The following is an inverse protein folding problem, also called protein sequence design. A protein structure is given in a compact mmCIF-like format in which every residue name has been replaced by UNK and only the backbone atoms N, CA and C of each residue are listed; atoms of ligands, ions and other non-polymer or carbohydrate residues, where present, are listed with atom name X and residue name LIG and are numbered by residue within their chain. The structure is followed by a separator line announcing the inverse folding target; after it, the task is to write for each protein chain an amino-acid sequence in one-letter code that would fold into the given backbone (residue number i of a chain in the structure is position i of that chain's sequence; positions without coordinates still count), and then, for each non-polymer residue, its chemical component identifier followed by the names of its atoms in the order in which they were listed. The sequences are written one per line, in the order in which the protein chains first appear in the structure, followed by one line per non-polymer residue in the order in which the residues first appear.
data_IF_074077107376
#
_entry.id   IF_074077107376
#
_cell.length_a   1.000
_cell.length_b   1.000
_cell.length_c   1.000
_cell.angle_alpha   90.00
_cell.angle_beta   90.00
_cell.angle_gamma   90.00
#
_symmetry.space_group_name_H-M   'P 1'
#
loop_
_entity.id
_entity.type
_entity.pdbx_description
1 polymer ?
#
# COMPACT_ATOMS: atom_id res chain seq x y z
N UNK A 1 11.97 -48.66 -10.02
CA UNK A 1 10.59 -47.97 -9.16
C UNK A 1 11.08 -47.71 -7.87
N UNK A 2 12.10 -46.79 -7.61
CA UNK A 2 12.41 -46.19 -6.57
C UNK A 2 11.78 -45.37 -6.02
N UNK A 3 11.22 -45.91 -4.96
CA UNK A 3 10.56 -45.33 -3.57
C UNK A 3 11.08 -44.35 -2.92
N UNK A 4 11.77 -43.20 -3.50
CA UNK A 4 12.36 -42.03 -2.84
C UNK A 4 11.44 -41.85 -1.53
N UNK A 5 12.06 -42.49 -0.33
CA UNK A 5 11.50 -41.70 1.04
C UNK A 5 11.99 -40.58 1.37
N UNK A 6 11.33 -39.45 0.86
CA UNK A 6 11.86 -38.39 0.75
C UNK A 6 11.17 -37.96 2.01
N UNK A 7 12.05 -37.56 3.01
CA UNK A 7 11.35 -37.32 4.41
C UNK A 7 10.96 -35.81 4.53
N UNK A 8 10.02 -35.16 4.58
CA UNK A 8 9.21 -34.04 4.64
C UNK A 8 8.94 -33.91 6.30
N UNK A 9 10.49 -32.85 6.44
CA UNK A 9 10.78 -32.28 7.95
C UNK A 9 10.92 -30.64 7.16
N UNK A 10 9.80 -30.00 8.23
CA UNK A 10 9.95 -28.50 8.35
C UNK A 10 11.01 -28.28 9.18
N UNK A 11 11.90 -27.14 8.52
CA UNK A 11 13.33 -25.88 9.12
C UNK A 11 13.08 -25.88 10.44
N UNK A 12 11.06 -25.35 10.61
CA UNK A 12 11.22 -25.01 12.32
C UNK A 12 9.87 -25.84 12.51
N UNK A 13 9.82 -26.56 13.56
CA UNK A 13 9.30 -26.87 14.61
C UNK A 13 8.83 -26.56 15.81
N UNK A 14 7.80 -26.33 16.33
CA UNK A 14 7.62 -26.05 17.74
C UNK A 14 7.90 -27.02 18.88
N UNK A 15 8.05 -26.62 19.41
CA UNK A 15 9.18 -27.20 20.82
C UNK A 15 8.06 -28.28 21.44
N UNK A 16 6.84 -28.39 21.47
CA UNK A 16 6.01 -29.15 22.25
C UNK A 16 6.31 -30.66 21.29
N UNK A 17 6.47 -30.56 19.66
CA UNK A 17 6.27 -31.79 18.45
C UNK A 17 7.64 -32.00 18.54
N UNK A 18 8.53 -31.55 18.38
CA UNK A 18 9.60 -32.09 17.88
C UNK A 18 10.44 -33.04 17.79
N UNK A 19 10.05 -34.02 18.77
CA UNK A 19 10.32 -35.05 18.85
C UNK A 19 8.84 -35.96 18.36
N UNK A 20 8.29 -35.45 17.67
CA UNK A 20 7.06 -36.38 17.13
C UNK A 20 7.73 -36.85 15.78
N UNK A 21 6.77 -37.40 15.00
CA UNK A 21 6.74 -38.51 13.54
C UNK A 21 6.74 -37.49 12.24
N UNK A 22 7.29 -38.03 11.36
CA UNK A 22 7.68 -37.21 10.13
C UNK A 22 6.32 -36.87 9.48
N UNK A 23 6.41 -35.64 8.56
CA UNK A 23 5.31 -35.30 7.95
C UNK A 23 5.26 -36.65 7.09
N UNK A 24 3.87 -36.83 6.56
CA UNK A 24 3.01 -37.45 5.70
C UNK A 24 2.30 -36.04 4.45
N UNK A 25 2.37 -36.81 3.53
CA UNK A 25 1.59 -36.08 1.65
C UNK A 25 0.57 -36.45 1.81
N UNK A 26 -0.89 -35.81 1.35
CA UNK A 26 -1.50 -36.28 0.46
C UNK A 26 -2.54 -35.53 -0.23
N UNK A 27 -2.99 -36.15 -0.85
CA UNK A 27 -3.58 -35.29 -2.48
C UNK A 27 -4.47 -34.36 -2.20
N UNK A 28 -4.88 -33.43 -2.57
CA UNK A 28 -6.25 -31.94 -1.75
C UNK A 28 -7.39 -33.44 -1.96
N UNK A 29 -7.52 -34.19 -3.52
CA UNK A 29 -8.49 -35.31 -3.84
C UNK A 29 -9.15 -35.72 -2.96
N UNK A 30 -7.98 -36.36 -1.78
CA UNK A 30 -7.86 -37.94 -0.77
C UNK A 30 -8.75 -36.87 0.63
N UNK A 31 -8.01 -35.68 0.36
CA UNK A 31 -8.71 -34.85 2.39
C UNK A 31 -9.64 -33.81 1.22
N UNK A 32 -10.27 -33.85 0.73
CA UNK A 32 -11.36 -32.84 0.68
C UNK A 32 -11.94 -32.82 -1.05
N UNK A 33 -13.35 -32.28 -0.41
CA UNK A 33 -14.72 -32.59 -1.64
C UNK A 33 -14.36 -30.93 -2.70
N UNK A 34 -14.17 -31.13 -3.41
CA UNK A 34 -13.82 -29.94 -4.34
C UNK A 34 -14.71 -30.10 -5.57
N UNK A 35 -15.34 -28.26 -5.88
CA UNK A 35 -16.45 -27.91 -6.99
C UNK A 35 -16.10 -26.83 -7.48
N UNK A 36 -16.34 -26.48 -8.98
CA UNK A 36 -16.34 -25.51 -9.06
C UNK A 36 -17.87 -24.91 -9.53
N UNK A 37 -18.41 -23.96 -9.72
CA UNK A 37 -19.27 -23.05 -9.54
C UNK A 37 -19.61 -22.73 -10.80
N UNK A 38 -20.41 -21.66 -11.70
CA UNK A 38 -21.08 -21.57 -12.94
C UNK A 38 -21.44 -20.35 -12.74
N UNK A 39 -21.75 -19.56 -13.93
CA UNK A 39 -22.42 -18.27 -13.94
C UNK A 39 -23.58 -18.40 -14.86
N UNK A 40 -24.80 -17.85 -14.42
CA UNK A 40 -26.40 -17.33 -15.09
C UNK A 40 -26.17 -16.74 -15.76
N UNK A 41 -26.61 -17.02 -17.28
CA UNK A 41 -26.63 -16.57 -18.81
C UNK A 41 -26.23 -14.90 -18.53
N UNK A 42 -25.57 -14.74 -18.95
CA UNK A 42 -25.36 -12.93 -18.45
C UNK A 42 -26.26 -12.22 -19.59
N UNK A 43 -27.20 -11.34 -19.34
CA UNK A 43 -28.09 -10.68 -20.36
C UNK A 43 -29.73 -11.14 -19.86
N UNK A 44 -29.58 -12.38 -19.06
CA UNK A 44 -31.08 -12.29 -18.67
C UNK A 44 -31.18 -11.48 -17.20
N UNK A 45 -32.00 -10.77 -17.55
CA UNK A 45 -32.36 -9.78 -15.87
C UNK A 45 -32.73 -10.76 -14.74
N UNK A 46 -33.47 -11.72 -15.37
CA UNK A 46 -34.37 -12.90 -14.25
C UNK A 46 -33.28 -13.04 -13.24
N UNK A 47 -32.34 -13.60 -13.75
CA UNK A 47 -31.38 -13.71 -13.12
C UNK A 47 -30.30 -13.35 -11.91
N UNK A 48 -30.08 -12.36 -11.87
CA UNK A 48 -29.42 -11.43 -11.18
C UNK A 48 -30.55 -10.48 -10.69
N UNK A 49 -29.80 -9.66 -9.30
CA UNK A 49 -30.19 -8.03 -8.59
C UNK A 49 -31.44 -9.02 -7.54
N UNK A 50 -31.46 -10.71 -6.99
CA UNK A 50 -31.41 -11.14 -6.09
C UNK A 50 -30.97 -11.12 -4.30
N UNK A 51 -31.29 -11.43 -4.35
CA UNK A 51 -30.73 -11.94 -2.49
C UNK A 51 -29.22 -12.88 -2.57
N UNK A 52 -28.85 -13.79 -3.16
CA UNK A 52 -28.28 -15.08 -2.96
C UNK A 52 -27.01 -13.95 -3.82
N UNK A 53 -25.65 -13.63 -2.50
CA UNK A 53 -24.66 -12.95 -3.16
C UNK A 53 -23.51 -14.07 -4.27
N UNK A 54 -22.80 -13.09 -5.01
CA UNK A 54 -22.66 -13.77 -6.27
C UNK A 54 -21.23 -13.58 -6.06
N UNK A 55 -20.21 -14.59 -5.61
CA UNK A 55 -18.59 -14.39 -4.78
C UNK A 55 -18.18 -14.69 -6.80
N UNK A 56 -17.67 -13.46 -7.23
CA UNK A 56 -16.47 -13.50 -8.61
C UNK A 56 -15.06 -13.89 -7.38
N UNK A 57 -14.12 -14.09 -8.61
CA UNK A 57 -12.98 -14.90 -8.21
C UNK A 57 -11.64 -13.80 -7.59
N UNK A 58 -12.17 -12.48 -8.18
CA UNK A 58 -11.58 -10.80 -7.52
C UNK A 58 -12.20 -11.07 -6.07
N UNK A 59 -13.35 -11.50 -5.72
CA UNK A 59 -13.99 -10.61 -4.30
C UNK A 59 -13.77 -12.34 -3.32
N UNK A 60 -13.02 -13.48 -3.46
CA UNK A 60 -13.17 -14.44 -2.44
C UNK A 60 -12.41 -14.09 -1.16
N UNK A 61 -11.82 -13.23 -1.26
CA UNK A 61 -11.36 -12.49 0.32
C UNK A 61 -12.36 -11.81 0.82
N UNK A 62 -13.13 -11.04 0.23
CA UNK A 62 -14.06 -9.79 0.67
C UNK A 62 -15.35 -10.35 1.19
N UNK A 63 -16.04 -9.40 2.75
CA UNK A 63 -16.72 -9.81 3.27
C UNK A 63 -18.19 -9.43 2.48
N UNK A 64 -18.39 -8.86 1.45
CA UNK A 64 -19.46 -8.68 0.47
C UNK A 64 -18.93 -8.51 -1.03
N UNK A 65 -19.94 -8.49 -1.71
CA UNK A 65 -20.17 -9.03 -3.02
C UNK A 65 -20.66 -7.62 -3.59
N UNK A 66 -20.28 -6.99 -4.68
CA UNK A 66 -20.57 -6.20 -5.83
C UNK A 66 -22.32 -6.97 -6.80
N UNK A 67 -22.12 -8.38 -6.57
CA UNK A 67 -22.90 -9.26 -7.71
C UNK A 67 -23.65 -10.04 -6.55
N UNK A 68 -25.20 -9.92 -6.76
CA UNK A 68 -26.69 -10.76 -6.26
C UNK A 68 -27.06 -11.36 -7.43
N UNK A 69 -27.47 -13.11 -7.36
CA UNK A 69 -28.26 -13.49 -8.08
C UNK A 69 -29.34 -14.09 -7.31
N UNK A 70 -30.74 -14.34 -8.16
CA UNK A 70 -31.53 -15.02 -8.27
C UNK A 70 -32.28 -16.65 -7.59
N UNK A 71 -32.98 -17.13 -7.11
CA UNK A 71 -33.02 -18.19 -7.01
C UNK A 71 -33.16 -18.36 -8.10
N UNK A 72 -34.04 -18.20 -9.25
CA UNK A 72 -33.78 -18.96 -10.90
C UNK A 72 -32.51 -18.79 -11.33
N UNK A 73 -31.49 -17.36 -11.05
CA UNK A 73 -30.25 -17.80 -11.44
C UNK A 73 -29.43 -18.98 -11.01
N UNK A 74 -29.74 -18.99 -10.15
CA UNK A 74 -28.85 -20.19 -9.23
C UNK A 74 -29.25 -21.68 -9.93
N UNK A 75 -30.82 -22.26 -9.97
CA UNK A 75 -31.32 -23.11 -10.21
C UNK A 75 -31.13 -23.81 -11.99
N UNK A 76 -30.90 -22.21 -12.57
CA UNK A 76 -31.00 -22.68 -13.92
C UNK A 76 -29.56 -22.41 -14.34
N UNK A 77 -28.43 -22.41 -13.66
CA UNK A 77 -27.06 -22.14 -13.75
C UNK A 77 -26.02 -23.00 -13.44
N UNK A 78 -24.90 -23.55 -13.27
CA UNK A 78 -23.99 -24.23 -12.65
C UNK A 78 -23.27 -23.67 -11.37
N UNK A 79 -23.96 -22.63 -10.95
CA UNK A 79 -23.30 -21.33 -9.79
C UNK A 79 -23.99 -22.63 -8.08
N UNK A 80 -23.23 -22.90 -7.92
CA UNK A 80 -23.00 -23.69 -6.52
C UNK A 80 -22.53 -22.82 -5.10
N UNK A 81 -23.51 -23.13 -4.06
CA UNK A 81 -24.07 -22.17 -3.16
C UNK A 81 -22.25 -22.79 -2.43
N UNK A 82 -21.51 -22.24 -1.23
CA UNK A 82 -20.76 -22.52 -0.36
C UNK A 82 -21.24 -21.19 0.74
N UNK A 83 -20.92 -22.40 1.89
CA UNK A 83 -20.74 -21.48 3.30
C UNK A 83 -20.12 -20.33 3.65
N UNK A 84 -19.82 -19.75 4.08
CA UNK A 84 -18.70 -18.92 4.96
C UNK A 84 -17.70 -20.43 5.79
N UNK A 85 -16.53 -19.67 5.66
CA UNK A 85 -15.35 -20.51 5.92
C UNK A 85 -14.90 -22.01 5.39
N UNK A 86 -15.73 -21.44 3.90
CA UNK A 86 -14.88 -23.05 3.20
C UNK A 86 -14.01 -21.55 1.72
N UNK A 87 -12.92 -23.15 2.32
CA UNK A 87 -11.28 -22.41 1.14
C UNK A 87 -11.88 -22.50 -0.11
N UNK A 88 -11.86 -21.09 -0.65
CA UNK A 88 -11.67 -20.55 -2.17
C UNK A 88 -10.59 -20.78 -3.04
N UNK A 89 -10.64 -21.41 -3.94
CA UNK A 89 -9.36 -21.34 -4.76
C UNK A 89 -9.50 -20.45 -6.08
N UNK A 90 -8.76 -19.39 -6.96
CA UNK A 90 -8.88 -18.70 -7.67
C UNK A 90 -8.28 -19.59 -9.14
N UNK A 91 -8.82 -19.72 -10.18
CA UNK A 91 -8.50 -20.64 -10.69
C UNK A 91 -7.87 -20.11 -12.21
N UNK A 92 -8.29 -18.96 -12.62
CA UNK A 92 -8.15 -18.29 -13.81
C UNK A 92 -8.03 -16.51 -13.72
N UNK A 93 -7.42 -16.14 -14.26
CA UNK A 93 -7.76 -14.61 -14.35
C UNK A 93 -6.67 -13.47 -13.80
N UNK A 94 -6.43 -12.55 -13.22
CA UNK A 94 -5.75 -11.82 -12.78
C UNK A 94 -5.46 -12.06 -11.29
N UNK A 95 -6.32 -13.05 -10.58
CA UNK A 95 -6.40 -13.30 -9.66
C UNK A 95 -5.91 -14.96 -9.66
N UNK A 96 -4.95 -15.78 -10.76
CA UNK A 96 -4.81 -17.20 -10.01
C UNK A 96 -4.42 -17.34 -9.67
N UNK A 97 -4.58 -19.00 -8.81
CA UNK A 97 -3.76 -19.20 -7.19
C UNK A 97 -3.79 -18.58 -6.39
N UNK A 98 -4.67 -17.30 -6.27
CA UNK A 98 -5.37 -16.77 -4.63
C UNK A 98 -6.28 -17.80 -3.79
N UNK A 99 -5.74 -17.70 -2.93
CA UNK A 99 -6.84 -18.46 -1.92
C UNK A 99 -7.54 -17.46 -0.96
N UNK A 100 -8.58 -17.73 -0.39
CA UNK A 100 -9.35 -17.08 0.71
C UNK A 100 -10.12 -18.47 1.68
N UNK A 101 -10.35 -17.74 2.74
CA UNK A 101 -11.59 -18.45 3.34
C UNK A 101 -12.81 -17.26 3.30
N UNK A 102 -13.98 -18.00 2.69
CA UNK A 102 -15.02 -17.36 2.54
C UNK A 102 -15.75 -16.80 3.70
N UNK A 103 -15.87 -15.44 3.68
CA UNK A 103 -16.13 -14.64 5.16
C UNK A 103 -17.94 -14.44 4.74
N UNK A 104 -18.29 -15.08 3.52
CA UNK A 104 -20.02 -15.07 3.70
C UNK A 104 -20.09 -16.53 2.89
N UNK A 105 -21.68 -16.90 3.18
CA UNK A 105 -22.41 -17.81 2.17
C UNK A 105 -22.91 -16.72 0.84
N UNK A 106 -22.34 -17.61 0.09
CA UNK A 106 -23.42 -17.14 -1.10
C UNK A 106 -22.77 -18.15 -2.45
N UNK A 107 -23.11 -18.05 -3.59
CA UNK A 107 -22.99 -18.96 -5.05
C UNK A 107 -21.55 -18.70 -5.41
N UNK A 108 -20.71 -19.34 -5.90
CA UNK A 108 -19.43 -19.20 -7.03
C UNK A 108 -19.52 -19.48 -8.23
N UNK A 109 -18.45 -18.29 -8.91
CA UNK A 109 -18.69 -18.96 -10.11
C UNK A 109 -17.49 -19.83 -11.29
N UNK A 110 -17.70 -20.11 -11.88
CA UNK A 110 -16.52 -21.18 -12.79
C UNK A 110 -14.95 -21.16 -12.35
N UNK A 111 -14.20 -20.10 -12.25
CA UNK A 111 -13.14 -19.33 -11.68
C UNK A 111 -12.47 -19.78 -10.09
N UNK A 112 -13.91 -19.74 -10.00
CA UNK A 112 -13.26 -20.44 -8.45
C UNK A 112 -13.55 -21.84 -8.08
N UNK A 113 -12.84 -22.84 -7.98
CA UNK A 113 -12.69 -24.08 -7.11
C UNK A 113 -12.71 -23.72 -5.20
N UNK A 114 -14.08 -24.68 -4.74
CA UNK A 114 -14.33 -24.52 -3.45
C UNK A 114 -13.90 -25.97 -2.80
N UNK A 115 -13.24 -25.88 -1.44
CA UNK A 115 -12.19 -26.92 -1.17
C UNK A 115 -12.75 -27.13 0.08
N UNK A 116 -13.27 -28.02 0.44
CA UNK A 116 -14.36 -28.31 1.83
C UNK A 116 -13.16 -29.90 2.41
N UNK A 117 -13.08 -29.87 3.05
CA UNK A 117 -12.05 -31.08 3.76
C UNK A 117 -13.14 -31.32 4.82
N UNK A 118 -12.78 -33.48 4.43
CA UNK A 118 -13.71 -34.29 4.62
C UNK A 118 -13.99 -34.62 6.11
N UNK A 119 -13.09 -34.34 6.95
CA UNK A 119 -12.74 -34.61 8.42
C UNK A 119 -12.37 -33.03 8.94
N UNK A 120 -12.54 -33.42 10.24
CA UNK A 120 -11.65 -32.36 11.12
C UNK A 120 -10.61 -32.41 11.54
N UNK A 121 -9.72 -33.67 11.12
CA UNK A 121 -8.57 -33.81 11.25
C UNK A 121 -7.85 -33.12 10.31
N UNK A 122 -7.88 -32.97 9.22
CA UNK A 122 -7.97 -31.78 7.99
C UNK A 122 -7.93 -30.34 8.63
N UNK A 123 -7.13 -29.37 9.53
CA UNK A 123 -7.51 -28.33 9.58
C UNK A 123 -8.05 -27.41 8.81
N UNK A 124 -8.93 -26.28 8.40
CA UNK A 124 -9.04 -25.76 7.14
C UNK A 124 -7.95 -24.49 7.38
N UNK A 125 -8.19 -23.64 8.34
CA UNK A 125 -6.96 -22.80 8.39
C UNK A 125 -5.35 -23.50 8.29
N UNK A 126 -4.95 -24.44 8.61
CA UNK A 126 -3.79 -25.47 7.92
C UNK A 126 -4.04 -25.28 6.45
N UNK A 127 -4.80 -25.61 5.91
CA UNK A 127 -4.61 -25.95 4.34
C UNK A 127 -4.41 -24.45 3.82
N UNK A 128 -5.49 -23.78 4.14
CA UNK A 128 -5.60 -22.28 3.57
C UNK A 128 -3.83 -21.72 3.54
N UNK A 129 -3.58 -21.94 4.54
CA UNK A 129 -2.07 -21.06 4.41
C UNK A 129 -0.77 -22.05 3.87
N UNK A 130 -1.03 -23.59 3.87
CA UNK A 130 -0.47 -24.27 3.34
C UNK A 130 -0.44 -24.28 1.60
N UNK A 131 -1.51 -24.08 0.98
CA UNK A 131 -1.79 -23.84 -0.17
C UNK A 131 -2.00 -22.40 -0.54
N UNK A 132 -1.51 -21.07 0.37
CA UNK A 132 -1.17 -19.74 0.24
C UNK A 132 0.50 -20.57 0.13
N UNK A 133 0.97 -20.49 0.86
CA UNK A 133 2.42 -20.66 0.63
C UNK A 133 3.21 -21.02 -0.45
N UNK A 134 2.51 -22.27 -1.62
CA UNK A 134 2.53 -22.79 -2.36
C UNK A 134 2.32 -21.96 -3.86
N UNK A 135 1.39 -21.09 -3.59
CA UNK A 135 1.18 -20.24 -4.63
C UNK A 135 2.13 -19.82 -5.76
N UNK A 136 3.30 -19.34 -5.34
CA UNK A 136 4.72 -19.02 -6.52
C UNK A 136 4.94 -19.96 -7.29
N UNK A 137 5.04 -21.11 -6.45
CA UNK A 137 5.67 -22.74 -6.88
C UNK A 137 4.63 -22.92 -7.84
N UNK A 138 3.39 -22.97 -7.47
CA UNK A 138 2.46 -23.81 -8.31
C UNK A 138 1.82 -22.76 -9.58
N UNK A 139 2.07 -21.76 -9.41
CA UNK A 139 1.98 -20.62 -10.74
C UNK A 139 3.12 -21.17 -11.74
N UNK A 140 4.49 -21.23 -10.96
CA UNK A 140 6.18 -21.27 -11.75
C UNK A 140 5.91 -22.62 -12.65
N UNK A 141 4.86 -23.65 -11.73
CA UNK A 141 4.97 -24.82 -12.51
C UNK A 141 3.77 -25.19 -13.70
N UNK A 142 2.71 -24.44 -13.08
CA UNK A 142 1.27 -24.60 -14.23
C UNK A 142 1.53 -23.47 -14.97
N UNK A 143 1.74 -22.27 -14.90
CA UNK A 143 1.55 -21.02 -16.06
C UNK A 143 2.86 -21.25 -16.91
N UNK A 144 3.93 -21.07 -16.83
CA UNK A 144 4.92 -21.28 -17.61
C UNK A 144 4.52 -22.03 -18.87
N UNK A 145 4.05 -23.05 -19.23
CA UNK A 145 3.82 -23.87 -20.62
C UNK A 145 2.68 -22.87 -21.44
N UNK A 146 2.72 -22.02 -21.14
CA UNK A 146 1.76 -21.62 -22.41
C UNK A 146 -0.15 -21.65 -22.00
N UNK A 147 -0.04 -22.80 -20.93
CA UNK A 147 -1.57 -22.61 -20.22
C UNK A 147 -2.01 -21.72 -19.29
N UNK A 148 -2.49 -20.49 -19.69
CA UNK A 148 -3.10 -19.26 -19.01
C UNK A 148 -3.77 -19.43 -17.69
N UNK A 149 -4.44 -21.15 -17.62
CA UNK A 149 -5.00 -21.39 -16.35
C UNK A 149 -5.17 -22.22 -15.43
N UNK A 150 -4.99 -22.02 -14.39
CA UNK A 150 -5.15 -23.79 -13.68
C UNK A 150 -6.87 -24.45 -13.57
N UNK A 151 -6.29 -25.71 -13.31
CA UNK A 151 -7.68 -26.48 -13.46
C UNK A 151 -7.79 -26.48 -11.74
N UNK A 152 -9.39 -27.23 -12.06
CA UNK A 152 -9.68 -28.06 -10.89
C UNK A 152 -8.85 -29.53 -10.92
N UNK A 153 -8.60 -30.22 -11.46
CA UNK A 153 -7.31 -31.07 -12.13
C UNK A 153 -6.20 -31.01 -11.80
N UNK A 154 -5.53 -30.04 -11.64
CA UNK A 154 -4.66 -29.61 -11.01
C UNK A 154 -4.30 -29.39 -9.75
N UNK A 155 -5.59 -28.45 -8.89
CA UNK A 155 -5.66 -28.42 -8.04
C UNK A 155 -5.94 -29.77 -7.01
N UNK A 156 -6.47 -30.54 -7.48
CA UNK A 156 -7.29 -32.28 -6.64
C UNK A 156 -5.68 -32.68 -6.63
N UNK A 157 -4.78 -32.49 -7.62
CA UNK A 157 -3.80 -33.32 -7.42
C UNK A 157 -2.75 -32.35 -6.61
N UNK A 158 -2.65 -31.58 -5.75
CA UNK A 158 -1.42 -30.87 -5.61
C UNK A 158 -1.39 -31.68 -4.07
N UNK A 159 -0.37 -31.82 -4.00
CA UNK A 159 0.15 -32.30 -2.41
C UNK A 159 0.19 -31.68 -1.19
N UNK A 160 0.08 -31.91 -0.21
CA UNK A 160 -0.46 -31.16 1.33
C UNK A 160 0.43 -32.10 1.99
N UNK A 161 1.60 -31.32 2.64
CA UNK A 161 1.79 -32.31 3.62
C UNK A 161 1.66 -31.76 5.03
N UNK A 162 1.48 -32.94 5.65
CA UNK A 162 0.22 -32.85 7.45
C UNK A 162 1.45 -33.13 8.22
N UNK A 163 1.71 -32.79 9.55
CA UNK A 163 2.33 -33.28 10.50
C UNK A 163 1.95 -34.61 10.97
N UNK A 164 2.67 -35.33 11.61
CA UNK A 164 2.05 -36.36 12.23
C UNK A 164 2.91 -37.06 13.48
N UNK A 165 1.82 -37.64 14.53
CA UNK A 165 2.41 -38.06 16.23
C UNK A 165 3.07 -38.93 15.95
N UNK A 166 3.83 -39.35 17.06
CA UNK A 166 4.48 -40.54 17.04
C UNK A 166 4.15 -42.19 16.59
N UNK A 167 2.56 -41.62 16.55
CA UNK A 167 2.26 -43.62 16.34
C UNK A 167 2.19 -43.15 14.80
N UNK A 168 2.63 -42.40 14.45
CA UNK A 168 1.87 -42.00 12.46
C UNK A 168 0.88 -41.46 12.00
N UNK A 169 0.37 -40.90 12.83
CA UNK A 169 -1.22 -40.05 12.82
C UNK A 169 -1.38 -38.86 12.28
N UNK A 170 -2.08 -38.25 11.34
CA UNK A 170 -2.05 -37.18 11.07
C UNK A 170 -2.40 -36.04 12.41
N UNK A 171 -1.60 -34.95 12.60
CA UNK A 171 -1.67 -34.59 14.14
C UNK A 171 -2.39 -32.66 13.78
N UNK A 172 -3.88 -32.66 14.16
CA UNK A 172 -4.73 -32.12 14.25
C UNK A 172 -4.19 -30.87 15.23
N UNK A 173 -3.93 -31.35 16.30
CA UNK A 173 -2.74 -30.64 17.21
C UNK A 173 -1.41 -29.31 17.18
N UNK A 174 -0.99 -30.41 16.12
CA UNK A 174 0.04 -29.56 15.47
C UNK A 174 -0.29 -28.80 14.40
N UNK A 175 -1.04 -29.14 13.35
CA UNK A 175 -1.58 -28.28 12.48
C UNK A 175 -2.65 -26.72 12.74
N UNK A 176 -3.22 -27.54 13.80
CA UNK A 176 -3.54 -26.42 14.89
C UNK A 176 -2.88 -24.85 15.58
N UNK A 177 -1.47 -25.23 15.65
CA UNK A 177 -1.16 -24.66 16.78
C UNK A 177 -0.38 -23.88 15.84
N UNK A 178 0.20 -24.50 14.53
CA UNK A 178 0.64 -23.80 13.02
C UNK A 178 -0.14 -22.94 12.45
N UNK A 179 -1.13 -23.05 12.05
CA UNK A 179 -2.72 -21.82 11.81
C UNK A 179 -2.72 -21.47 12.78
N UNK A 180 -3.14 -21.16 14.04
CA UNK A 180 -3.17 -20.52 14.63
C UNK A 180 -2.06 -19.48 15.05
N UNK A 181 -0.81 -19.52 14.71
CA UNK A 181 -0.15 -18.63 14.85
C UNK A 181 -0.15 -17.44 14.02
N UNK A 182 -0.39 -18.10 12.30
CA UNK A 182 -0.37 -17.58 10.94
C UNK A 182 -1.60 -16.51 11.24
N UNK A 183 -2.94 -17.57 12.25
CA UNK A 183 -4.05 -16.07 12.22
C UNK A 183 -3.91 -15.20 13.09
N UNK A 184 -2.95 -15.46 14.20
CA UNK A 184 -2.79 -14.78 14.85
C UNK A 184 -2.07 -13.09 14.19
N UNK A 185 -0.91 -13.60 13.87
CA UNK A 185 0.10 -12.55 12.71
C UNK A 185 -0.86 -11.87 11.82
N UNK A 186 -1.80 -12.43 11.39
CA UNK A 186 -2.85 -11.62 10.19
C UNK A 186 -3.80 -10.27 10.58
N UNK A 187 -4.23 -11.17 12.07
CA UNK A 187 -5.03 -10.11 13.12
C UNK A 187 -4.38 -9.13 13.10
N UNK A 188 -3.01 -9.30 13.80
CA UNK A 188 -2.28 -8.25 13.89
C UNK A 188 -2.08 -7.14 12.98
N UNK A 189 -1.40 -7.68 11.47
CA UNK A 189 -1.25 -6.89 10.32
C UNK A 189 -2.70 -6.00 10.09
N UNK A 190 -4.21 -6.78 10.23
CA UNK A 190 -5.14 -6.00 9.88
C UNK A 190 -5.14 -4.83 11.27
N UNK A 191 -5.19 -5.02 12.24
CA UNK A 191 -5.35 -4.35 13.11
C UNK A 191 -4.95 -2.99 13.41
N UNK A 192 -3.25 -3.36 12.37
CA UNK A 192 -2.01 -2.38 12.60
C UNK A 192 -2.77 -1.34 10.81
N UNK A 193 -3.02 -2.10 10.09
CA UNK A 193 -3.49 -0.99 8.83
C UNK A 193 -5.09 -0.82 9.27
N UNK A 194 -5.82 -1.05 9.66
CA UNK A 194 -6.94 -0.42 10.48
C UNK A 194 -6.76 0.68 10.75
N UNK A 195 -5.60 1.29 12.46
CA UNK A 195 -5.20 1.72 12.75
C UNK A 195 -4.11 3.34 12.08
N UNK A 196 -3.71 2.50 10.88
CA UNK A 196 -2.93 3.17 9.76
C UNK A 196 -3.61 3.82 9.24
N UNK A 197 -4.99 2.90 8.78
CA UNK A 197 -5.99 3.84 7.97
C UNK A 197 -6.36 5.65 8.78
N UNK A 198 -6.79 4.99 10.24
CA UNK A 198 -7.39 5.65 10.87
C UNK A 198 -7.04 7.10 10.77
N UNK A 199 -5.35 7.08 11.27
CA UNK A 199 -4.67 7.76 11.49
C UNK A 199 -4.38 8.69 10.60
N UNK A 200 -4.51 8.73 9.25
CA UNK A 200 -4.33 9.15 8.22
C UNK A 200 -5.72 9.66 7.74
N UNK A 201 -6.16 9.55 7.93
CA UNK A 201 -7.98 10.27 8.41
C UNK A 201 -7.89 11.49 9.03
N UNK A 202 -7.42 10.73 10.34
CA UNK A 202 -7.48 11.93 11.77
C UNK A 202 -6.38 13.33 11.17
N UNK A 203 -4.95 12.83 10.31
CA UNK A 203 -3.90 14.07 10.23
C UNK A 203 -5.03 15.01 9.08
N UNK A 204 -5.76 14.30 7.75
CA UNK A 204 -6.60 15.27 7.12
C UNK A 204 -7.04 15.88 7.92
N UNK A 205 -8.28 15.74 8.70
CA UNK A 205 -9.49 16.53 9.42
C UNK A 205 -8.38 17.16 10.20
N UNK A 206 -7.69 17.22 11.10
CA UNK A 206 -6.55 18.13 11.42
C UNK A 206 -6.07 18.90 10.27
N UNK A 207 -5.22 18.74 9.44
CA UNK A 207 -5.45 19.56 8.64
C UNK A 207 -6.47 20.81 8.08
N UNK A 208 -7.33 20.26 7.60
CA UNK A 208 -8.41 21.17 6.78
C UNK A 208 -9.10 21.84 8.30
N UNK A 209 -8.87 21.36 9.60
CA UNK A 209 -9.17 22.63 10.58
C UNK A 209 -8.26 23.21 11.53
N UNK A 210 -7.06 23.30 11.42
CA UNK A 210 -5.45 23.49 11.56
C UNK A 210 -5.22 24.52 10.27
N UNK A 211 -5.68 24.89 9.40
CA UNK A 211 -5.68 26.00 8.67
C UNK A 211 -6.44 26.82 7.75
N UNK A 212 -7.02 27.87 7.30
CA UNK A 212 -7.97 28.62 7.44
C UNK A 212 -8.65 27.97 6.06
N UNK A 213 -10.36 27.67 6.09
CA UNK A 213 -10.39 27.15 4.70
C UNK A 213 -10.60 28.52 3.81
N UNK A 214 -10.60 28.12 1.81
CA UNK A 214 -10.82 29.23 1.06
C UNK A 214 -11.77 30.47 1.51
N UNK A 215 -10.80 31.64 1.62
CA UNK A 215 -11.61 32.91 2.00
C UNK A 215 -11.30 32.98 3.35
N UNK A 216 -11.22 32.46 4.25
CA UNK A 216 -11.00 33.06 5.90
C UNK A 216 -9.47 33.07 5.98
N UNK A 217 -9.86 33.90 6.91
CA UNK A 217 -8.18 34.32 7.71
C UNK A 217 -8.06 33.60 8.94
N UNK A 218 -8.96 32.99 9.52
CA UNK A 218 -8.75 31.95 10.42
C UNK A 218 -9.27 30.46 10.66
N UNK A 219 -8.32 29.88 11.03
CA UNK A 219 -8.20 28.39 11.03
C UNK A 219 -9.44 27.97 11.82
N UNK A 220 -10.89 27.15 12.00
CA UNK A 220 -11.51 26.17 12.58
C UNK A 220 -11.03 25.96 13.84
N UNK A 221 -9.71 25.36 14.08
CA UNK A 221 -9.42 25.30 15.52
C UNK A 221 -7.84 25.64 15.65
N UNK A 222 -7.91 26.64 16.66
CA UNK A 222 -6.66 27.00 17.24
C UNK A 222 -6.11 26.79 18.54
N UNK A 223 -4.61 26.32 19.03
CA UNK A 223 -4.70 25.85 20.55
C UNK A 223 -4.86 27.06 21.23
N UNK A 224 -5.09 26.85 22.49
CA UNK A 224 -5.53 27.71 23.64
C UNK A 224 -5.09 28.69 23.42
N UNK A 225 -3.70 28.51 23.78
CA UNK A 225 -2.45 29.76 23.80
C UNK A 225 -2.10 30.55 22.78
N UNK A 226 -3.14 30.17 21.41
CA UNK A 226 -3.01 31.39 20.38
C UNK A 226 -4.39 31.60 20.35
N UNK A 227 -5.59 31.58 21.34
CA UNK A 227 -6.28 31.98 21.09
C UNK A 227 -6.81 33.73 21.78
N UNK A 228 -7.33 34.38 20.67
CA UNK A 228 -7.06 35.83 20.85
C UNK A 228 -5.66 36.53 20.68
N UNK A 229 -4.86 36.38 20.16
CA UNK A 229 -4.14 36.33 19.51
C UNK A 229 -4.04 36.95 18.24
N UNK A 230 -3.55 37.32 17.69
CA UNK A 230 -3.11 38.34 15.73
C UNK A 230 -3.72 36.91 15.20
N UNK A 231 -4.33 37.36 14.22
CA UNK A 231 -5.32 37.05 13.49
C UNK A 231 -3.64 36.59 12.18
N UNK A 232 -3.93 35.25 11.38
CA UNK A 232 -3.11 35.08 10.37
C UNK A 232 -3.63 36.29 9.57
N UNK A 233 -2.29 36.48 8.58
CA UNK A 233 -2.51 37.56 7.22
C UNK A 233 -1.99 36.46 6.18
N UNK A 234 -3.03 37.31 5.19
CA UNK A 234 -2.78 36.71 3.67
C UNK A 234 -0.88 37.42 3.21
N UNK A 235 -0.51 36.85 2.70
CA UNK A 235 0.41 36.89 2.11
C UNK A 235 1.01 36.04 0.86
N UNK A 236 1.15 37.05 -0.34
CA UNK A 236 1.34 36.79 -1.47
C UNK A 236 3.11 36.21 -1.69
N UNK A 237 3.13 35.08 -2.44
CA UNK A 237 4.11 34.26 -2.14
C UNK A 237 5.38 35.44 -2.92
N UNK A 238 5.32 35.85 -4.03
CA UNK A 238 6.14 36.79 -4.49
C UNK A 238 6.28 38.36 -3.77
N UNK A 239 5.80 38.48 -2.33
CA UNK A 239 6.29 39.33 -1.69
C UNK A 239 6.91 38.74 -0.82
N UNK A 240 7.26 37.74 -0.03
CA UNK A 240 8.07 36.75 0.87
C UNK A 240 9.08 36.01 0.66
N UNK A 241 9.24 36.02 -0.94
CA UNK A 241 10.11 35.09 -1.25
C UNK A 241 10.48 35.08 -2.71
N UNK A 242 11.30 34.77 -3.61
CA UNK A 242 11.82 34.28 -4.93
C UNK A 242 11.54 33.12 -5.12
N UNK A 243 11.93 32.65 -6.62
CA UNK A 243 11.74 31.53 -6.59
C UNK A 243 13.07 31.54 -8.09
N UNK A 244 13.87 30.07 -8.07
CA UNK A 244 15.20 29.86 -8.88
C UNK A 244 15.23 28.98 -9.31
N UNK A 245 15.68 28.54 -10.87
CA UNK A 245 15.29 27.44 -11.50
C UNK A 245 16.49 26.19 -10.60
N UNK A 246 15.42 25.19 -11.38
CA UNK A 246 17.00 24.18 -11.20
C UNK A 246 18.13 24.04 -12.32
N UNK A 247 18.49 22.58 -11.98
CA UNK A 247 20.07 22.53 -12.98
C UNK A 247 19.44 22.97 -14.78
N UNK A 248 20.74 23.40 -15.42
CA UNK A 248 20.38 23.84 -16.51
C UNK A 248 21.40 23.54 -17.13
N UNK A 249 21.77 23.45 -18.51
CA UNK A 249 22.82 23.04 -19.68
C UNK A 249 23.28 21.95 -19.51
N UNK A 250 22.49 20.79 -18.51
CA UNK A 250 22.54 19.21 -18.51
C UNK A 250 22.23 18.29 -19.60
N UNK A 251 23.38 17.56 -19.98
CA UNK A 251 22.98 16.22 -21.10
C UNK A 251 22.95 15.19 -20.40
N UNK A 252 22.51 13.82 -20.96
CA UNK A 252 22.36 12.78 -20.52
C UNK A 252 23.54 12.30 -19.87
N UNK A 253 24.84 13.10 -20.73
CA UNK A 253 26.29 11.96 -20.32
C UNK A 253 26.86 12.73 -18.89
N UNK A 254 26.28 13.90 -18.09
CA UNK A 254 26.23 14.94 -16.97
C UNK A 254 26.02 13.95 -15.91
N UNK A 255 24.53 12.61 -15.70
CA UNK A 255 24.31 12.41 -14.73
C UNK A 255 24.74 10.81 -14.11
N UNK A 256 24.82 10.78 -13.24
CA UNK A 256 25.60 9.83 -12.59
C UNK A 256 26.57 9.37 -11.82
N UNK A 257 27.23 10.49 -11.70
CA UNK A 257 28.52 11.40 -11.31
C UNK A 257 28.78 12.24 -10.50
N UNK A 258 29.27 12.69 -9.99
CA UNK A 258 30.09 13.98 -9.28
C UNK A 258 28.95 14.85 -7.72
N UNK A 259 28.35 15.69 -8.34
CA UNK A 259 27.46 16.14 -6.93
C UNK A 259 26.02 15.97 -7.00
N UNK A 260 25.48 15.59 -5.77
CA UNK A 260 24.07 15.17 -5.59
C UNK A 260 23.00 16.33 -6.20
N UNK A 261 22.13 15.62 -6.60
CA UNK A 261 20.84 16.36 -6.88
C UNK A 261 19.17 15.84 -6.44
N UNK A 262 18.58 16.49 -6.23
CA UNK A 262 17.14 16.18 -6.02
C UNK A 262 16.52 15.78 -7.15
N UNK A 263 16.18 14.67 -7.32
CA UNK A 263 15.36 14.30 -8.56
C UNK A 263 13.81 15.03 -8.41
N UNK A 264 13.14 14.61 -9.91
CA UNK A 264 11.64 15.28 -9.59
C UNK A 264 11.15 14.03 -8.85
N UNK A 265 11.29 12.75 -9.10
CA UNK A 265 10.40 12.00 -8.40
C UNK A 265 10.44 12.44 -6.50
N UNK A 266 11.72 12.66 -6.24
CA UNK A 266 11.58 12.24 -4.62
C UNK A 266 10.79 13.98 -4.45
N UNK A 267 10.78 14.62 -5.04
CA UNK A 267 10.02 16.21 -5.02
C UNK A 267 8.56 15.67 -4.68
N UNK A 268 8.20 15.09 -5.94
CA UNK A 268 7.13 14.37 -6.14
C UNK A 268 6.36 13.42 -4.58
N UNK A 269 7.43 12.71 -4.86
CA UNK A 269 7.33 11.22 -3.76
C UNK A 269 6.51 11.87 -2.19
N UNK A 270 7.90 12.75 -1.51
CA UNK A 270 8.29 13.08 -0.66
C UNK A 270 7.91 14.81 -0.20
N UNK A 271 7.08 14.78 1.37
CA UNK A 271 7.14 16.13 1.77
C UNK A 271 8.79 17.06 2.40
N UNK A 272 9.42 16.20 2.58
CA UNK A 272 10.94 16.56 3.01
C UNK A 272 12.44 16.19 2.65
N UNK A 273 12.88 16.35 2.23
CA UNK A 273 14.34 16.24 1.37
C UNK A 273 15.14 15.57 2.37
N UNK A 274 15.25 13.64 1.68
CA UNK A 274 16.34 13.12 2.34
C UNK A 274 17.56 13.27 1.19
N UNK A 275 19.06 13.71 1.56
CA UNK A 275 20.08 14.13 0.61
C UNK A 275 20.49 12.71 0.40
N UNK A 276 20.25 11.24 1.32
CA UNK A 276 21.13 9.99 0.94
C UNK A 276 20.02 9.56 0.14
N UNK A 277 18.84 9.69 -0.76
CA UNK A 277 18.75 9.24 -1.78
C UNK A 277 18.47 10.12 -3.01
N UNK A 278 19.40 10.92 -3.07
CA UNK A 278 19.83 12.11 -4.20
C UNK A 278 20.57 11.30 -5.43
N UNK A 279 20.06 11.65 -6.58
CA UNK A 279 20.86 11.30 -7.47
C UNK A 279 22.16 11.92 -7.79
N UNK A 280 23.23 11.80 -8.84
CA UNK A 280 24.56 12.61 -9.06
C UNK A 280 24.11 13.06 -10.11
N UNK A 281 25.16 14.28 -10.17
CA UNK A 281 25.26 15.30 -11.45
C UNK A 281 26.65 15.88 -11.42
N UNK A 282 27.22 15.75 -12.62
CA UNK A 282 28.62 16.76 -12.68
C UNK A 282 28.64 18.07 -12.90
N UNK A 283 28.94 18.84 -12.55
CA UNK A 283 28.67 20.60 -12.10
C UNK A 283 30.31 21.03 -12.29
N UNK A 284 30.58 21.17 -12.76
CA UNK A 284 32.64 22.13 -13.52
C UNK A 284 32.45 23.08 -12.37
N UNK A 285 33.49 23.51 -11.95
CA UNK A 285 33.75 24.88 -11.19
C UNK A 285 33.66 26.05 -11.50
N UNK A 286 33.26 26.31 -12.84
CA UNK A 286 33.00 27.73 -13.49
C UNK A 286 31.41 27.52 -13.97
N UNK A 287 30.87 26.77 -13.80
CA UNK A 287 29.43 26.42 -13.83
C UNK A 287 28.31 26.79 -12.36
N UNK A 288 27.67 28.15 -13.16
CA UNK A 288 26.77 28.88 -12.18
C UNK A 288 25.46 27.90 -12.04
N UNK A 289 25.10 26.99 -11.23
CA UNK A 289 24.04 26.39 -10.98
C UNK A 289 23.31 27.12 -9.01
N UNK A 290 22.15 26.49 -9.31
CA UNK A 290 21.32 26.99 -7.99
C UNK A 290 21.25 26.13 -6.88
N UNK A 291 22.71 26.36 -6.04
CA UNK A 291 22.37 25.41 -4.91
C UNK A 291 21.38 25.42 -3.47
N UNK A 292 20.91 24.27 -3.28
CA UNK A 292 20.00 24.42 -2.28
C UNK A 292 20.40 25.12 -0.88
N UNK A 293 19.22 25.25 -0.27
CA UNK A 293 19.82 26.02 1.06
C UNK A 293 18.59 25.51 2.44
N UNK A 294 18.84 25.77 3.05
CA UNK A 294 17.91 25.16 4.73
C UNK A 294 17.08 26.38 4.08
N UNK A 295 15.30 25.80 4.44
CA UNK A 295 14.02 26.53 3.87
C UNK A 295 13.31 26.53 2.49
N UNK A 296 14.54 25.76 1.71
CA UNK A 296 13.97 26.28 0.29
C UNK A 296 12.93 24.95 0.30
N UNK A 297 11.71 25.53 -0.64
CA UNK A 297 10.53 24.59 -1.23
C UNK A 297 10.90 24.26 -2.60
N UNK A 298 10.77 23.15 -2.78
CA UNK A 298 11.54 22.59 -3.74
C UNK A 298 9.79 22.20 -4.61
N UNK A 299 9.56 22.41 -6.10
CA UNK A 299 7.99 22.94 -6.41
C UNK A 299 8.50 21.85 -7.66
N UNK A 300 7.35 21.23 -7.79
CA UNK A 300 7.28 20.40 -9.06
C UNK A 300 6.85 21.36 -10.02
N UNK A 301 7.64 21.53 -11.80
CA UNK A 301 6.50 22.44 -12.45
C UNK A 301 6.13 21.98 -13.77
N UNK A 302 5.88 20.42 -13.66
CA UNK A 302 5.01 19.92 -14.81
C UNK A 302 4.17 18.43 -14.31
N UNK A 303 3.21 18.41 -14.55
CA UNK A 303 2.63 16.36 -14.60
C UNK A 303 1.67 16.51 -15.57
N UNK A 304 1.47 15.36 -15.93
CA UNK A 304 0.36 14.72 -16.31
C UNK A 304 -0.88 15.10 -16.37
N UNK A 305 -1.47 15.04 -15.15
CA UNK A 305 -2.22 15.50 -14.25
C UNK A 305 -2.52 16.91 -13.66
N UNK A 306 -3.96 17.93 -13.63
CA UNK A 306 -3.69 19.22 -13.20
C UNK A 306 -3.82 18.84 -11.44
N UNK A 307 -4.30 18.11 -10.84
CA UNK A 307 -4.27 17.73 -9.48
C UNK A 307 -2.69 17.16 -8.77
N UNK A 308 -1.71 16.62 -9.58
CA UNK A 308 -0.36 16.30 -9.38
C UNK A 308 0.52 17.31 -9.76
N UNK A 309 0.47 18.31 -10.62
CA UNK A 309 1.55 19.76 -10.61
C UNK A 309 1.30 20.54 -9.47
N UNK A 310 2.77 20.69 -8.97
CA UNK A 310 3.02 21.97 -8.06
C UNK A 310 3.12 21.07 -6.31
N UNK A 311 3.31 19.94 -6.42
CA UNK A 311 3.87 19.06 -5.41
C UNK A 311 4.92 19.72 -4.82
N UNK A 312 5.49 19.70 -3.87
CA UNK A 312 6.19 20.06 -3.09
C UNK A 312 6.76 19.47 -2.06
N UNK A 313 8.39 19.36 -1.99
CA UNK A 313 8.82 18.86 -0.95
C UNK A 313 10.48 20.05 0.13
N UNK A 314 10.23 20.39 1.09
CA UNK A 314 11.22 21.19 2.11
C UNK A 314 12.67 20.76 2.52
N UNK A 315 13.35 21.43 2.33
CA UNK A 315 14.89 21.46 2.63
C UNK A 315 14.52 21.73 3.97
N UNK A 316 14.60 20.64 5.53
CA UNK A 316 14.12 20.62 6.51
C UNK A 316 15.93 20.28 7.37
N UNK A 317 16.70 19.89 6.65
CA UNK A 317 18.39 19.60 7.27
C UNK A 317 19.05 21.24 6.77
N UNK A 318 19.46 21.04 8.30
CA UNK A 318 20.48 22.28 8.20
C UNK A 318 21.93 22.00 7.74
N UNK A 319 22.55 21.06 7.63
CA UNK A 319 23.33 19.95 7.52
C UNK A 319 23.17 19.81 5.75
N UNK A 320 23.27 20.62 4.88
CA UNK A 320 23.05 20.64 3.51
C UNK A 320 24.53 20.46 2.78
N UNK A 321 24.39 19.71 2.02
CA UNK A 321 25.70 19.00 1.21
C UNK A 321 25.21 19.85 0.04
N UNK A 322 26.99 20.92 -0.55
CA UNK A 322 26.44 20.94 -2.05
C UNK A 322 25.79 20.26 -2.94
N UNK A 323 24.32 20.73 -3.01
CA UNK A 323 23.33 20.15 -3.75
C UNK A 323 22.51 20.71 -4.30
N UNK A 324 22.05 20.65 -5.76
CA UNK A 324 21.04 21.09 -6.56
C UNK A 324 19.75 19.90 -6.76
N UNK A 325 18.64 21.08 -8.01
CA UNK A 325 17.96 20.30 -7.72
C UNK A 325 17.38 20.25 -9.38
N UNK A 326 16.67 18.95 -10.12
CA UNK A 326 15.96 18.89 -11.39
C UNK A 326 15.47 19.95 -11.90
N UNK A 327 15.73 19.86 -13.33
CA UNK A 327 15.64 21.00 -14.13
C UNK A 327 13.92 21.53 -14.72
N UNK A 328 13.16 20.02 -13.95
CA UNK A 328 11.72 19.98 -14.18
C UNK A 328 11.46 20.62 -12.70
N UNK A 329 11.69 20.89 -12.25
CA UNK A 329 11.08 21.60 -10.48
C UNK A 329 12.39 23.18 -10.36
N UNK A 330 11.35 24.19 -9.58
CA UNK A 330 12.06 25.51 -8.97
C UNK A 330 12.03 25.01 -8.03
N UNK A 331 13.20 25.87 -7.49
CA UNK A 331 13.07 26.20 -5.60
C UNK A 331 12.66 27.59 -5.59
N UNK A 332 11.28 27.71 -4.52
CA UNK A 332 10.79 28.73 -4.29
C UNK A 332 12.05 28.83 -2.24
N UNK A 333 12.37 30.33 -2.70
CA UNK A 333 13.38 30.84 -1.12
C UNK A 333 12.65 31.86 -0.98
N UNK A 334 12.25 31.71 0.64
CA UNK A 334 11.96 33.00 1.11
C UNK A 334 13.37 34.09 1.64
N UNK A 335 12.81 35.18 1.31
CA UNK A 335 13.60 36.85 1.92
C UNK A 335 13.92 36.70 3.19
N UNK A 336 13.08 36.15 4.11
CA UNK A 336 13.94 36.08 5.88
C UNK A 336 13.26 34.52 6.16
N UNK A 337 13.96 33.93 6.35
CA UNK A 337 13.54 32.53 6.84
C UNK A 337 13.49 32.45 8.41
N UNK A 338 13.76 33.34 9.05
CA UNK A 338 13.83 33.56 10.46
C UNK A 338 12.00 33.34 10.73
N UNK A 339 11.78 33.90 9.82
CA UNK A 339 9.77 34.49 10.32
C UNK A 339 9.36 33.17 9.83
N UNK A 340 9.37 32.24 9.40
CA UNK A 340 8.59 31.16 8.87
C UNK A 340 9.10 29.98 9.12
N UNK A 341 9.03 28.92 10.07
CA UNK A 341 9.45 27.59 10.13
C UNK A 341 9.23 26.66 9.22
N UNK A 342 10.49 25.98 9.00
CA UNK A 342 10.55 25.48 7.59
C UNK A 342 9.50 23.92 7.94
N UNK A 343 9.67 23.59 9.13
CA UNK A 343 8.62 22.14 9.14
C UNK A 343 7.35 22.77 8.72
N UNK A 344 6.87 24.13 9.34
CA UNK A 344 5.65 24.80 9.13
C UNK A 344 5.58 24.24 7.58
N UNK A 345 6.54 24.88 6.54
CA UNK A 345 5.84 25.07 5.19
C UNK A 345 5.80 23.62 4.29
N UNK A 346 6.17 22.62 5.45
CA UNK A 346 5.58 21.05 5.05
C UNK A 346 4.30 21.03 5.08
N UNK A 347 3.15 21.34 5.75
CA UNK A 347 2.15 21.59 5.82
C UNK A 347 1.38 22.72 4.98
N UNK A 348 1.65 23.79 5.20
CA UNK A 348 1.40 24.94 4.64
C UNK A 348 1.04 24.57 2.86
N UNK A 349 2.61 24.05 2.20
CA UNK A 349 2.58 23.88 1.20
C UNK A 349 1.95 22.47 0.63
N UNK A 350 0.98 21.57 1.80
CA UNK A 350 0.11 20.39 1.65
C UNK A 350 -1.27 20.86 1.98
N UNK A 351 -1.43 21.99 2.12
CA UNK A 351 -2.90 22.39 2.54
C UNK A 351 -3.85 22.57 1.31
N UNK A 352 -5.03 22.78 1.65
CA UNK A 352 -6.08 22.56 0.49
C UNK A 352 -6.07 23.93 0.08
N UNK A 353 -6.08 25.06 0.99
CA UNK A 353 -5.39 26.43 0.07
C UNK A 353 -4.74 26.25 -0.78
N UNK A 354 -3.71 25.90 -0.62
CA UNK A 354 -2.60 25.80 -1.59
C UNK A 354 -2.99 25.11 -3.03
N UNK A 355 -3.19 23.18 -2.52
CA UNK A 355 -3.70 23.03 -3.24
C UNK A 355 -4.74 23.60 -4.67
N UNK A 356 -5.57 24.04 -3.88
CA UNK A 356 -6.27 24.67 -4.60
C UNK A 356 -5.98 25.80 -5.91
N UNK A 357 -5.44 26.49 -4.98
CA UNK A 357 -4.60 27.76 -5.56
C UNK A 357 -3.63 26.93 -6.96
N UNK A 358 -2.49 26.33 -6.64
CA UNK A 358 -1.66 25.94 -7.72
C UNK A 358 -2.36 25.51 -8.57
N UNK A 359 -3.98 24.41 -8.57
CA UNK A 359 -4.34 23.64 -9.56
C UNK A 359 -5.28 24.76 -10.47
N UNK A 360 -5.40 25.95 -9.87
CA UNK A 360 -5.95 27.27 -11.23
C UNK A 360 -5.02 27.83 -11.91
N UNK A 361 -3.78 27.82 -11.33
CA UNK A 361 -2.72 28.42 -12.28
C UNK A 361 -1.94 27.38 -13.17
N UNK A 362 -2.82 25.89 -13.31
CA UNK A 362 -2.61 24.92 -13.73
C UNK A 362 -2.17 25.28 -15.64
N UNK A 363 -1.81 25.30 -16.37
CA UNK A 363 -2.30 25.10 -17.43
C UNK A 363 -1.76 24.02 -18.50
N UNK A 364 -2.61 23.42 -19.53
CA UNK A 364 -1.63 22.87 -20.44
C UNK A 364 -2.95 21.71 -21.01
N UNK A 365 -2.90 20.70 -21.73
CA UNK A 365 -4.21 20.23 -22.11
C UNK A 365 -3.65 18.28 -21.95
N UNK A 366 -2.64 17.91 -22.19
CA UNK A 366 -2.08 16.96 -22.51
C UNK A 366 -0.60 16.75 -21.17
N UNK A 367 -0.06 17.96 -20.75
CA UNK A 367 1.02 18.17 -19.86
C UNK A 367 0.75 19.70 -19.39
N UNK A 368 0.33 19.24 -17.66
CA UNK A 368 -0.34 20.68 -17.02
C UNK A 368 1.44 21.43 -16.53
N UNK A 369 1.55 22.61 -16.43
CA UNK A 369 2.81 23.20 -16.29
C UNK A 369 2.22 24.64 -15.19
N UNK A 370 2.80 24.67 -14.46
CA UNK A 370 2.68 25.86 -13.45
C UNK A 370 4.05 26.89 -13.92
N UNK A 371 3.62 27.84 -14.08
CA UNK A 371 4.83 29.18 -14.34
C UNK A 371 5.35 30.09 -13.09
N UNK A 372 6.42 30.51 -13.05
CA UNK A 372 6.80 30.71 -11.70
C UNK A 372 6.58 32.17 -11.30
N UNK A 373 6.22 32.93 -12.44
CA UNK A 373 5.81 34.46 -12.25
C UNK A 373 3.85 34.01 -11.94
N UNK A 374 3.06 32.90 -12.22
CA UNK A 374 2.14 32.59 -11.66
C UNK A 374 2.10 31.96 -10.23
N UNK A 375 2.76 31.42 -10.04
CA UNK A 375 3.03 30.86 -8.54
C UNK A 375 3.45 31.82 -7.34
N UNK A 376 3.98 33.15 -7.82
CA UNK A 376 4.36 34.02 -7.25
C UNK A 376 3.29 35.11 -6.62
N UNK A 377 1.90 35.24 -7.89
CA UNK A 377 0.94 35.60 -7.45
C UNK A 377 -0.08 34.86 -6.41
N UNK A 378 0.02 33.47 -6.22
CA UNK A 378 -0.50 33.48 -5.08
C UNK A 378 -0.54 33.08 -3.83
N UNK A 379 -1.48 33.36 -3.14
CA UNK A 379 -2.03 34.00 -1.75
C UNK A 379 -2.46 33.23 -0.33
N UNK A 380 -1.07 32.64 0.39
CA UNK A 380 -1.47 31.87 1.27
C UNK A 380 -2.05 32.89 2.95
N UNK A 381 -2.57 32.39 3.58
CA UNK A 381 -2.87 32.47 5.21
C UNK A 381 -1.89 32.07 5.71
N UNK A 382 -1.07 32.77 6.59
CA UNK A 382 -0.27 32.52 7.32
C UNK A 382 0.07 33.32 8.69
N UNK A 383 -0.05 32.62 10.01
CA UNK A 383 0.29 32.65 11.02
C UNK A 383 1.43 34.02 10.97
N UNK A 384 1.42 34.81 12.20
CA UNK A 384 2.60 35.88 12.14
C UNK A 384 3.27 35.24 13.32
N UNK A 385 2.87 34.66 14.07
CA UNK A 385 3.62 33.98 15.69
C UNK A 385 3.96 32.97 15.02
N UNK A 386 5.50 32.85 15.37
CA UNK A 386 6.07 31.10 14.77
C UNK A 386 6.20 30.45 15.96
N UNK A 387 5.76 30.66 17.00
CA UNK A 387 5.30 29.72 17.81
C UNK A 387 4.36 29.00 17.83
N UNK A 388 2.99 29.43 17.37
CA UNK A 388 2.24 28.98 16.50
C UNK A 388 2.15 27.73 15.35
N UNK A 389 3.24 28.39 14.01
CA UNK A 389 3.84 27.36 13.44
C UNK A 389 4.03 26.59 13.61
N UNK A 390 5.26 26.57 14.59
CA UNK A 390 6.64 25.51 15.12
C UNK A 390 5.24 24.07 16.07
N UNK A 391 4.16 24.81 16.55
CA UNK A 391 3.27 24.16 17.38
C UNK A 391 2.50 22.98 16.44
N UNK A 392 2.06 23.70 15.37
CA UNK A 392 1.36 23.14 14.08
C UNK A 392 2.11 22.42 13.72
N UNK A 393 3.63 22.49 13.20
CA UNK A 393 4.27 20.92 12.58
C UNK A 393 4.62 20.33 13.05
N UNK A 394 4.91 20.55 15.01
CA UNK A 394 5.09 19.74 15.87
C UNK A 394 4.35 18.73 16.09
N UNK A 395 2.62 18.97 15.69
CA UNK A 395 1.68 18.22 15.51
C UNK A 395 1.48 17.39 15.07
N UNK A 396 1.52 18.17 13.63
CA UNK A 396 1.35 17.16 12.70
C UNK A 396 2.19 16.06 12.00
N UNK A 397 3.64 16.72 12.30
CA UNK A 397 5.09 15.89 12.29
C UNK A 397 5.10 14.88 13.25
N UNK A 398 4.13 14.48 14.63
CA UNK A 398 4.73 13.83 15.43
C UNK A 398 3.29 12.45 15.09
N UNK A 399 2.03 13.20 14.34
CA UNK A 399 1.39 12.39 13.34
C UNK A 399 1.95 11.25 12.66
N UNK A 400 2.45 12.21 11.26
CA UNK A 400 3.59 11.64 10.38
C UNK A 400 4.68 10.31 10.87
N UNK A 401 5.10 10.82 11.94
CA UNK A 401 6.15 9.52 12.44
C UNK A 401 4.75 8.43 12.93
N UNK A 402 3.85 8.64 13.56
CA UNK A 402 3.42 7.13 13.70
C UNK A 402 3.01 6.73 12.54
N UNK A 403 2.85 7.31 11.56
CA UNK A 403 2.00 6.56 10.20
C UNK A 403 3.46 6.19 9.48
N UNK A 404 4.72 6.55 9.75
CA UNK A 404 5.83 5.93 9.56
C UNK A 404 6.17 4.62 10.06
N UNK A 405 5.95 4.60 11.99
CA UNK A 405 6.56 3.52 12.22
C UNK A 405 4.74 2.45 12.29
N UNK A 406 3.93 2.65 11.94
CA UNK A 406 2.97 1.97 11.21
C UNK A 406 3.17 1.65 10.06
N UNK A 407 3.85 1.89 9.04
CA UNK A 407 3.77 1.38 7.79
C UNK A 407 5.14 0.36 7.49
N UNK A 408 6.19 0.66 8.58
CA UNK A 408 7.46 -0.14 8.98
C UNK A 408 6.58 -1.45 9.97
N UNK A 409 5.81 -1.42 10.57
CA UNK A 409 5.28 -2.29 11.54
C UNK A 409 5.04 -3.36 10.87
N UNK A 410 4.10 -2.96 9.62
CA UNK A 410 3.52 -3.64 8.96
C UNK A 410 4.25 -4.77 8.20
N UNK A 411 5.19 -3.34 7.13
CA UNK A 411 6.16 -4.61 6.41
C UNK A 411 6.67 -5.54 7.07
N UNK A 412 7.74 -5.19 8.39
CA UNK A 412 7.97 -6.36 9.23
C UNK A 412 7.23 -7.16 9.56
N UNK A 413 6.06 -7.31 9.95
CA UNK A 413 5.16 -8.68 10.14
C UNK A 413 4.98 -9.25 8.76
N UNK A 414 4.49 -8.78 7.74
CA UNK A 414 4.50 -9.20 6.89
C UNK A 414 5.59 -10.14 5.97
N UNK A 415 7.03 -9.48 6.15
CA UNK A 415 8.43 -9.69 5.83
C UNK A 415 8.17 -11.51 7.25
N UNK A 416 8.30 -11.62 8.49
CA UNK A 416 8.24 -12.14 9.61
C UNK A 416 7.55 -13.50 9.11
N UNK A 417 6.02 -13.37 8.46
CA UNK A 417 5.08 -14.32 8.47
C UNK A 417 5.42 -14.99 7.27
N UNK A 418 5.82 -14.34 6.27
CA UNK A 418 6.80 -14.83 5.20
C UNK A 418 7.47 -15.89 5.34
N UNK A 419 8.57 -15.38 6.18
CA UNK A 419 9.98 -16.21 6.54
C UNK A 419 9.51 -17.37 7.15
N UNK A 420 8.19 -17.49 8.47
CA UNK A 420 7.50 -18.52 9.81
C UNK A 420 7.12 -19.46 8.61
N UNK A 421 6.19 -18.83 7.12
CA UNK A 421 5.79 -20.18 6.72
C UNK A 421 6.71 -20.54 5.96
N UNK A 422 8.12 -20.27 5.40
CA UNK A 422 8.83 -20.47 4.82
C UNK A 422 9.64 -21.77 5.75
N UNK A 423 9.64 -21.52 7.19
CA UNK A 423 10.35 -22.49 7.77
C UNK A 423 9.50 -23.37 8.63
N UNK A 424 7.84 -22.94 8.84
CA UNK A 424 7.11 -23.93 9.40
C UNK A 424 6.81 -25.20 8.42
N UNK A 425 6.50 -24.90 6.84
CA UNK A 425 6.11 -25.97 5.77
C UNK A 425 7.13 -26.51 5.45
N UNK A 426 7.51 -27.70 5.30
CA UNK A 426 8.42 -28.39 4.43
C UNK A 426 8.10 -27.43 3.19
N UNK A 427 9.39 -28.01 2.48
CA UNK A 427 9.63 -28.15 1.16
C UNK A 427 9.14 -29.48 0.22
N UNK A 428 8.23 -29.23 -0.83
CA UNK A 428 7.27 -30.28 -1.34
C UNK A 428 8.11 -30.36 -2.76
#
# INVERSE_FOLDING_TARGET
MTNDNKKYIPALRFPEFQNDGEWTTKLIKDIANTFSGGTPTVGNSDYYGGSIPFIRSGEIAKSETDLFITELGLSSSSAKIVEEGTILYALYGATSGEVAISKIRGAINQAILAIIPKSRKYVVNYVYYFLKHQKAQILSKYLQGGQGNLSGAIIDNLSIAFPCDNNGNISDVEQKKIADCFVSIDKEIDATKRKLVLLKEHKKGLMQRLFPAKGKTSPEIRFPEFIGTKEWAPKQLGSIGETFGGLSGKSAEDFGTGKPFVTYKQVFNSSEINFSECALVQVSENEVQNGLQYGDILVTMSSETPDEVGYTAVVTNKNIPECYLNSFCFIYRLFDDESIDAKFLIYLFSSDAYRAAVVRIAQGITRFNISKTKFKEIELVIPENKNEQIKIAETLSAIDKQIEEYDKKIKALEQHKKGLMQQLFPKL
#
